data_IF_802435362787
#
_entry.id   IF_802435362787
#
_cell.length_a   1.000
_cell.length_b   1.000
_cell.length_c   1.000
_cell.angle_alpha   90.00
_cell.angle_beta   90.00
_cell.angle_gamma   90.00
#
_symmetry.space_group_name_H-M   'P 1'
#
loop_
_entity.id
_entity.type
_entity.pdbx_description
1 polymer ?
#
# COMPACT_ATOMS: atom_id res chain seq x y z
N UNK A 1 -12.53 -3.84 7.23
CA UNK A 1 -13.66 -3.90 5.93
C UNK A 1 -12.70 -2.68 5.27
N UNK A 2 -12.04 -3.61 4.57
CA UNK A 2 -10.65 -2.58 3.98
C UNK A 2 -10.99 -2.26 2.65
N UNK A 3 -11.12 -1.04 2.31
CA UNK A 3 -11.26 -0.79 0.97
C UNK A 3 -10.17 -1.16 -0.12
N UNK A 4 -10.49 -1.58 -0.63
CA UNK A 4 -9.36 -2.49 -1.43
C UNK A 4 -8.59 -1.23 -2.34
N UNK A 5 -7.73 -0.85 -1.89
CA UNK A 5 -7.01 0.42 -2.65
C UNK A 5 -6.78 -0.11 -3.84
N UNK A 6 -7.34 0.30 -5.37
CA UNK A 6 -7.39 0.62 -6.56
C UNK A 6 -5.47 0.75 -6.84
N UNK A 7 -4.99 0.27 -6.92
CA UNK A 7 -3.51 0.71 -7.21
C UNK A 7 -3.37 0.88 -8.68
N UNK A 8 -3.62 1.79 -9.45
CA UNK A 8 -4.53 2.38 -10.52
C UNK A 8 -3.57 4.07 -10.51
N UNK A 9 -2.91 4.45 -11.12
CA UNK A 9 -2.13 5.95 -12.01
C UNK A 9 -3.76 6.28 -12.61
N UNK A 10 -3.71 7.86 -12.31
CA UNK A 10 -4.21 8.44 -12.73
C UNK A 10 -3.41 9.84 -13.03
N UNK A 11 -2.00 10.29 -12.90
CA UNK A 11 -1.47 11.09 -13.39
C UNK A 11 -1.30 11.56 -14.92
N UNK A 12 -1.41 12.77 -14.77
CA UNK A 12 -1.62 13.19 -16.45
C UNK A 12 -0.75 12.10 -17.51
N UNK A 13 0.60 12.14 -17.54
CA UNK A 13 1.80 11.48 -17.96
C UNK A 13 1.03 9.93 -18.62
N UNK A 14 0.46 9.39 -18.01
CA UNK A 14 -0.20 7.78 -18.45
C UNK A 14 -1.55 7.88 -18.49
N UNK A 15 -2.46 9.17 -18.91
CA UNK A 15 -3.23 9.54 -19.57
C UNK A 15 -3.28 9.83 -21.03
N UNK A 16 -2.45 10.54 -20.91
CA UNK A 16 -1.76 11.09 -22.40
C UNK A 16 -0.25 10.30 -23.13
N UNK A 17 0.27 9.75 -22.13
CA UNK A 17 1.55 8.66 -23.00
C UNK A 17 1.21 7.21 -22.37
N UNK A 18 -0.25 6.52 -22.03
CA UNK A 18 0.00 5.12 -21.71
C UNK A 18 0.75 3.82 -21.97
N UNK A 19 1.55 4.00 -23.58
CA UNK A 19 2.83 3.19 -23.69
C UNK A 19 3.89 4.09 -23.80
N UNK A 20 4.48 4.67 -22.82
CA UNK A 20 5.61 5.30 -22.06
C UNK A 20 6.30 4.67 -21.12
N UNK A 21 8.04 4.67 -21.11
CA UNK A 21 8.23 3.82 -20.22
C UNK A 21 7.82 4.76 -18.73
N UNK A 22 7.50 5.40 -18.50
CA UNK A 22 7.07 5.81 -17.18
C UNK A 22 5.84 5.23 -16.91
N UNK A 23 4.74 5.44 -18.08
CA UNK A 23 3.42 4.52 -17.25
C UNK A 23 3.39 3.17 -17.44
N UNK A 24 4.50 2.69 -18.20
CA UNK A 24 5.45 1.20 -18.16
C UNK A 24 5.60 1.13 -16.51
N UNK A 25 6.42 1.69 -15.86
CA UNK A 25 7.01 1.68 -14.71
C UNK A 25 5.84 1.89 -13.49
N UNK A 26 4.74 2.78 -13.71
CA UNK A 26 4.29 3.17 -12.87
C UNK A 26 2.95 1.91 -12.88
N UNK A 27 2.89 1.45 -13.93
CA UNK A 27 1.92 0.26 -14.07
C UNK A 27 2.25 -1.02 -13.07
N UNK A 28 3.74 -0.83 -13.29
CA UNK A 28 5.02 -2.46 -12.73
C UNK A 28 4.85 -2.14 -11.40
N UNK A 29 4.93 -1.00 -10.92
CA UNK A 29 4.79 -0.32 -9.30
C UNK A 29 3.41 -0.54 -9.08
N UNK A 30 2.87 -0.39 -9.43
CA UNK A 30 1.20 -0.32 -8.89
C UNK A 30 1.20 -1.97 -8.46
N UNK A 31 1.14 -2.90 -9.85
CA UNK A 31 0.98 -4.63 -9.73
C UNK A 31 2.07 -5.16 -8.61
N UNK A 32 3.26 -4.34 -8.26
CA UNK A 32 3.71 -5.22 -7.19
C UNK A 32 2.91 -4.76 -6.16
N UNK A 33 2.38 -3.89 -5.84
CA UNK A 33 1.90 -3.05 -4.34
C UNK A 33 0.46 -4.01 -4.20
N UNK A 34 0.44 -4.23 -5.66
CA UNK A 34 -1.23 -4.74 -5.36
C UNK A 34 -0.90 -6.30 -4.80
N UNK A 35 0.31 -6.83 -4.81
CA UNK A 35 0.42 -8.28 -4.02
C UNK A 35 0.70 -7.92 -2.59
N UNK A 36 0.60 -6.90 -1.98
CA UNK A 36 1.33 -6.45 -0.58
C UNK A 36 0.03 -6.75 0.22
N UNK A 37 -0.14 -6.36 1.38
CA UNK A 37 -0.47 -6.07 2.59
C UNK A 37 -0.32 -4.76 2.64
N UNK A 38 -1.41 -4.26 3.36
CA UNK A 38 -1.19 -2.84 3.75
C UNK A 38 -0.14 -2.39 4.39
N UNK A 39 0.69 -2.69 5.48
CA UNK A 39 2.14 -2.62 6.08
C UNK A 39 3.02 -2.76 5.25
N UNK A 40 3.29 -4.09 4.51
CA UNK A 40 4.16 -4.21 3.65
C UNK A 40 3.86 -3.17 2.44
N UNK A 41 3.37 -2.59 2.08
CA UNK A 41 3.02 -1.73 0.60
C UNK A 41 3.15 -0.34 1.36
N UNK A 42 2.55 -0.06 2.44
CA UNK A 42 3.17 1.54 2.92
C UNK A 42 4.83 1.62 3.37
N UNK A 43 5.71 0.53 3.83
CA UNK A 43 6.45 0.72 4.12
C UNK A 43 7.65 0.84 2.55
N UNK A 44 7.11 0.26 1.31
CA UNK A 44 7.46 -0.05 0.31
C UNK A 44 7.54 1.62 -0.32
N UNK A 45 6.48 1.87 -0.11
CA UNK A 45 6.21 3.17 -0.46
C UNK A 45 7.11 4.52 0.26
N UNK A 46 7.04 4.04 1.60
CA UNK A 46 7.84 4.94 2.19
C UNK A 46 9.57 4.83 1.84
N UNK A 47 10.37 3.59 2.05
CA UNK A 47 11.42 3.57 1.12
C UNK A 47 11.54 4.19 -0.32
N UNK A 48 10.79 4.20 -1.29
CA UNK A 48 10.50 4.72 -2.23
C UNK A 48 10.31 6.44 -2.47
N UNK A 49 10.05 6.15 -1.49
CA UNK A 49 9.86 8.08 -0.88
C UNK A 49 11.02 8.83 -0.65
N UNK A 50 11.74 7.86 0.17
CA UNK A 50 13.07 8.28 0.80
C UNK A 50 13.97 8.24 -0.67
N UNK A 51 14.05 7.34 -1.43
CA UNK A 51 14.84 7.22 -2.34
C UNK A 51 14.65 8.31 -3.27
N UNK A 52 13.29 8.34 -3.39
CA UNK A 52 13.00 9.56 -4.66
C UNK A 52 13.46 11.00 -4.11
N UNK A 53 14.14 11.30 -3.16
CA UNK A 53 14.48 12.62 -2.44
C UNK A 53 13.08 13.76 -2.26
N UNK A 54 13.25 14.79 -2.64
CA UNK A 54 12.18 16.46 -2.40
C UNK A 54 11.19 16.03 -3.27
N UNK A 55 10.06 16.00 -2.97
CA UNK A 55 9.10 15.67 -3.91
C UNK A 55 8.31 14.08 -3.84
N UNK A 56 8.96 13.30 -4.02
CA UNK A 56 9.08 11.79 -3.75
C UNK A 56 7.39 11.16 -3.03
N UNK A 57 7.05 12.00 -1.81
CA UNK A 57 6.02 11.47 -1.35
C UNK A 57 4.87 12.23 -1.87
N UNK A 58 4.59 13.18 -2.57
CA UNK A 58 3.90 13.76 -3.56
C UNK A 58 3.66 13.04 -5.09
N UNK A 59 4.47 12.80 -5.58
CA UNK A 59 5.34 11.84 -6.60
C UNK A 59 4.19 10.38 -6.64
N UNK A 60 4.69 9.80 -5.47
CA UNK A 60 4.07 8.42 -5.60
C UNK A 60 2.91 8.41 -5.05
N UNK A 61 2.09 9.37 -4.18
CA UNK A 61 0.99 9.57 -3.85
C UNK A 61 -0.25 9.81 -5.08
N UNK A 62 0.16 10.40 -6.16
CA UNK A 62 -0.06 10.79 -7.40
C UNK A 62 -0.36 8.96 -8.61
N UNK A 63 1.24 8.46 -8.18
CA UNK A 63 1.04 7.32 -8.87
C UNK A 63 0.46 6.21 -8.75
N UNK A 64 0.37 6.35 -7.16
CA UNK A 64 -0.60 4.80 -6.46
C UNK A 64 -1.83 5.31 -5.74
N UNK A 65 -2.04 6.59 -5.88
CA UNK A 65 -3.50 7.02 -5.10
C UNK A 65 -3.26 6.85 -3.78
N UNK A 66 -2.52 6.24 -3.02
CA UNK A 66 -2.08 6.33 -1.25
C UNK A 66 -1.85 8.08 -1.15
N UNK A 67 -2.83 7.70 0.05
CA UNK A 67 -2.38 9.47 1.24
C UNK A 67 -0.80 9.79 1.31
N UNK A 68 -0.72 10.80 1.32
CA UNK A 68 0.75 11.23 1.70
C UNK A 68 0.74 11.02 2.95
N UNK A 69 0.19 10.81 4.26
CA UNK A 69 0.20 10.87 5.24
C UNK A 69 0.38 9.40 5.23
N UNK A 70 -0.17 7.97 4.89
CA UNK A 70 0.22 6.85 4.86
C UNK A 70 1.61 6.64 4.51
N UNK A 71 2.19 7.46 3.25
CA UNK A 71 3.70 7.41 2.94
C UNK A 71 4.49 8.19 3.90
N UNK A 72 4.33 8.76 3.79
CA UNK A 72 5.32 9.49 5.39
C UNK A 72 5.20 8.56 6.82
N UNK A 73 4.05 7.79 7.11
CA UNK A 73 3.76 7.14 8.19
C UNK A 73 5.01 5.92 7.70
N UNK A 74 4.84 5.18 6.35
CA UNK A 74 6.05 4.05 6.01
C UNK A 74 7.13 4.84 6.16
N UNK A 75 8.05 5.63 5.62
CA UNK A 75 9.29 6.22 6.10
C UNK A 75 9.75 6.61 7.74
N UNK A 76 8.72 6.91 8.63
CA UNK A 76 8.61 6.74 10.07
C UNK A 76 9.46 5.30 10.14
N UNK A 77 7.95 4.68 9.67
CA UNK A 77 8.40 2.87 10.55
C UNK A 77 9.65 2.42 9.80
N UNK A 78 10.65 2.74 8.33
CA UNK A 78 11.95 2.22 8.43
C UNK A 78 13.21 3.13 9.20
N UNK A 79 12.84 4.40 9.78
CA UNK A 79 13.59 4.71 10.98
C UNK A 79 13.24 4.25 12.13
N UNK A 80 12.40 3.80 12.57
CA UNK A 80 12.14 3.15 13.87
C UNK A 80 12.38 1.68 14.09
N UNK A 81 12.84 1.44 15.47
CA UNK A 81 13.25 0.16 15.63
C UNK A 81 12.15 -0.80 15.87
N UNK A 82 11.03 -0.47 15.21
CA UNK A 82 10.17 -1.96 15.46
C UNK A 82 10.48 -3.06 14.68
N UNK A 83 10.70 -3.95 16.12
CA UNK A 83 11.18 -5.17 14.61
C UNK A 83 10.35 -5.88 13.83
N UNK A 84 10.24 -6.46 12.46
CA UNK A 84 9.45 -6.93 12.07
C UNK A 84 8.92 -8.04 12.66
N UNK A 85 7.57 -8.42 13.05
CA UNK A 85 7.65 -9.77 14.25
C UNK A 85 8.05 -10.92 12.79
N UNK A 86 9.15 -11.87 13.39
CA UNK A 86 9.57 -13.20 12.85
C UNK A 86 8.72 -14.10 13.35
N UNK A 87 7.18 -14.45 12.21
CA UNK A 87 6.33 -14.62 12.37
C UNK A 87 5.02 -14.57 11.01
N UNK A 88 4.12 -15.22 11.23
CA UNK A 88 3.17 -15.24 10.15
C UNK A 88 2.54 -13.73 10.17
N UNK A 89 2.26 -13.07 8.81
CA UNK A 89 1.85 -12.16 8.34
C UNK A 89 0.33 -12.18 8.69
N UNK A 90 -0.21 -13.23 9.46
CA UNK A 90 -1.53 -13.36 9.59
C UNK A 90 -1.27 -13.13 11.39
N UNK A 91 -2.26 -12.31 11.48
CA UNK A 91 -2.61 -12.38 13.24
C UNK A 91 -3.36 -13.59 13.28
N UNK A 92 -2.90 -14.47 14.48
CA UNK A 92 -3.70 -15.54 14.73
C UNK A 92 -5.27 -15.04 15.31
N UNK A 93 -6.60 -15.54 14.84
CA UNK A 93 -7.73 -15.18 15.34
C UNK A 93 -8.93 -15.33 14.42
N UNK A 94 -8.22 -15.51 12.88
CA UNK A 94 -9.42 -15.38 12.10
C UNK A 94 -10.00 -17.22 12.21
N UNK A 95 -10.86 -17.12 13.74
CA UNK A 95 -11.67 -18.42 14.24
C UNK A 95 -13.03 -18.08 13.45
N UNK A 96 -13.90 -19.15 13.29
CA UNK A 96 -15.38 -18.92 12.85
C UNK A 96 -15.61 -18.15 14.10
N UNK A 97 -16.35 -17.44 13.70
CA UNK A 97 -18.14 -16.72 14.69
C UNK A 97 -18.52 -17.76 15.03
N UNK A 98 -18.56 -18.03 16.22
CA UNK A 98 -19.70 -18.64 17.23
C UNK A 98 -20.82 -18.84 16.68
N UNK A 99 -21.26 -19.49 16.17
CA UNK A 99 -23.45 -19.09 15.74
C UNK A 99 -24.02 -19.07 17.36
N UNK A 100 -24.88 -17.64 17.43
CA UNK A 100 -25.10 -17.72 18.46
C UNK A 100 -26.50 -18.34 18.09
N UNK A 101 -26.85 -19.93 18.63
CA UNK A 101 -28.08 -20.53 18.74
C UNK A 101 -28.90 -19.80 19.65
N UNK A 102 -29.95 -19.04 19.39
CA UNK A 102 -31.19 -19.29 20.21
C UNK A 102 -32.10 -18.51 19.87
N UNK A 103 -32.98 -19.37 18.79
CA UNK A 103 -34.58 -19.90 19.32
C UNK A 103 -35.63 -18.94 19.53
N UNK A 104 -36.60 -19.16 18.91
CA UNK A 104 -37.65 -17.79 18.42
C UNK A 104 -38.73 -17.47 19.66
N UNK A 105 -39.48 -16.79 19.91
CA UNK A 105 -40.30 -16.28 20.43
C UNK A 105 -41.82 -16.48 19.65
#
# INVERSE_FOLDING_TARGET
>A
MGDRIKWVCRCEVCKEHPRSVEATEHRKLNRVLSGLDEKQARRVLGLLADNAGHGGIAHLSRVTGVSRTTILKGQRELVGSDPVPEGRVRRPGGGRKALEKKDPA
#
